data_IF_186824158103
#
_entry.id   IF_186824158103
#
_cell.length_a   1.000
_cell.length_b   1.000
_cell.length_c   1.000
_cell.angle_alpha   90.00
_cell.angle_beta   90.00
_cell.angle_gamma   90.00
#
_symmetry.space_group_name_H-M   'P 1'
#
loop_
_entity.id
_entity.type
_entity.pdbx_description
1 polymer ?
#
# COMPACT_ATOMS: atom_id res chain seq x y z
N UNK A 1 7.18 -6.62 -8.42
CA UNK A 1 7.05 -5.01 -7.74
C UNK A 1 5.74 -5.47 -7.99
N UNK A 2 5.00 -4.82 -6.71
CA UNK A 2 3.34 -4.75 -6.69
C UNK A 2 3.55 -3.15 -7.20
N UNK A 3 2.68 -2.66 -8.14
CA UNK A 3 2.46 -1.46 -9.05
C UNK A 3 0.71 -1.34 -8.94
N UNK A 4 0.45 -0.11 -8.29
CA UNK A 4 -1.32 0.48 -8.32
C UNK A 4 -1.54 1.79 -8.99
N UNK A 5 -1.83 1.63 -9.91
CA UNK A 5 -2.08 3.27 -10.67
C UNK A 5 -0.68 4.24 -10.88
N UNK A 6 -0.06 3.05 -11.53
CA UNK A 6 1.45 3.72 -11.61
C UNK A 6 2.38 3.99 -10.75
N UNK A 7 1.70 3.80 -9.19
CA UNK A 7 2.86 4.21 -7.86
C UNK A 7 3.23 2.47 -7.36
N UNK A 8 4.32 2.52 -6.73
CA UNK A 8 4.63 1.56 -5.90
C UNK A 8 3.80 1.47 -5.04
N UNK A 9 3.39 0.64 -4.46
CA UNK A 9 2.66 -0.01 -3.31
C UNK A 9 3.19 -0.08 -1.91
N UNK A 10 2.66 0.32 -1.20
CA UNK A 10 3.13 0.38 0.23
C UNK A 10 3.19 -0.71 1.22
N UNK A 11 4.04 -1.93 1.77
CA UNK A 11 3.85 -2.30 2.81
C UNK A 11 3.09 -2.65 3.79
N UNK A 12 2.16 -2.91 4.10
CA UNK A 12 1.38 -2.87 5.62
C UNK A 12 1.19 -3.78 6.45
N UNK A 13 0.70 -4.11 7.48
CA UNK A 13 -0.13 -5.48 7.99
C UNK A 13 -1.38 -4.41 8.77
N UNK A 14 -2.65 -5.37 8.15
CA UNK A 14 -3.83 -5.32 8.73
C UNK A 14 -4.51 -6.52 9.01
N UNK A 15 -5.74 -5.84 9.49
CA UNK A 15 -7.11 -6.70 9.42
C UNK A 15 -7.62 -6.94 8.40
N UNK A 16 -7.88 -7.80 7.65
CA UNK A 16 -9.36 -8.25 6.97
C UNK A 16 -10.30 -9.03 7.24
N UNK A 17 -11.09 -8.52 6.86
CA UNK A 17 -12.64 -9.53 7.79
C UNK A 17 -13.49 -10.36 6.09
N UNK A 18 -12.97 -11.83 6.46
CA UNK A 18 -13.59 -12.42 5.79
C UNK A 18 -14.94 -12.98 5.85
N UNK A 19 -16.30 -13.07 5.34
CA UNK A 19 -17.83 -13.81 5.86
C UNK A 19 -18.20 -12.64 7.67
N UNK A 20 -17.78 -13.68 8.26
CA UNK A 20 -17.56 -13.10 9.89
C UNK A 20 -16.48 -13.44 10.76
N UNK A 21 -15.02 -14.15 9.98
CA UNK A 21 -13.92 -14.57 10.75
C UNK A 21 -13.48 -12.89 10.66
N UNK A 22 -12.60 -12.64 11.67
CA UNK A 22 -10.88 -11.25 11.51
C UNK A 22 -10.07 -11.62 11.29
N UNK A 23 -9.17 -11.60 10.42
CA UNK A 23 -7.70 -12.14 10.23
C UNK A 23 -7.19 -11.18 10.51
N UNK A 24 -6.18 -10.82 11.95
CA UNK A 24 -5.47 -9.51 12.32
C UNK A 24 -3.86 -10.00 11.69
N UNK A 25 -2.97 -8.95 11.59
CA UNK A 25 -1.77 -9.58 10.95
C UNK A 25 -1.40 -9.96 9.45
N UNK A 26 -2.36 -9.92 8.58
CA UNK A 26 -2.78 -9.83 7.63
C UNK A 26 -1.57 -8.89 6.90
N UNK A 27 -0.14 -9.77 6.28
CA UNK A 27 0.22 -8.47 5.08
C UNK A 27 0.08 -8.04 3.50
N UNK A 28 -0.23 -7.08 3.71
CA UNK A 28 -0.96 -6.39 2.63
C UNK A 28 -0.10 -5.03 1.63
N UNK A 29 -0.59 -4.88 0.50
CA UNK A 29 0.01 -4.06 -0.21
C UNK A 29 -1.25 -2.71 -0.18
N UNK A 30 -0.92 -1.49 0.19
CA UNK A 30 -1.70 -0.39 -0.53
C UNK A 30 -0.87 0.54 -1.22
N UNK A 31 -2.04 1.09 -1.77
CA UNK A 31 -1.60 2.17 -3.17
C UNK A 31 -2.18 3.53 -2.32
N UNK A 32 -1.30 4.32 -2.13
CA UNK A 32 -1.06 5.44 -1.65
C UNK A 32 -2.06 6.58 -2.85
N UNK A 33 -2.69 6.45 -4.25
CA UNK A 33 -3.27 7.13 -4.87
C UNK A 33 -4.07 6.75 -4.86
N UNK A 34 -5.00 5.13 -4.73
CA UNK A 34 -6.31 5.17 -5.21
C UNK A 34 -6.87 4.42 -3.60
N UNK A 35 -5.95 4.06 -2.71
CA UNK A 35 -6.46 3.37 -1.41
C UNK A 35 -6.69 1.90 -2.05
N UNK A 36 -6.71 1.17 -2.50
CA UNK A 36 -6.86 -0.10 -2.93
C UNK A 36 -5.61 -0.71 -2.22
N UNK A 37 -6.27 -2.02 -1.81
CA UNK A 37 -5.43 -2.75 -0.48
C UNK A 37 -5.86 -4.17 -1.05
N UNK A 38 -4.91 -5.12 -0.87
CA UNK A 38 -4.60 -6.09 -1.73
C UNK A 38 -3.79 -6.87 -0.41
N UNK A 39 -3.97 -8.55 -0.26
CA UNK A 39 -3.41 -8.79 0.28
C UNK A 39 -1.79 -9.17 -0.08
N UNK A 40 -1.03 -9.39 0.35
CA UNK A 40 0.53 -9.31 -0.24
C UNK A 40 0.65 -10.79 -1.63
N UNK A 41 1.06 -10.90 -2.59
CA UNK A 41 1.22 -12.03 -3.76
C UNK A 41 1.88 -13.10 -2.76
N UNK A 42 2.73 -13.22 -1.93
CA UNK A 42 3.22 -14.06 -1.15
C UNK A 42 2.99 -15.08 -0.36
N UNK A 43 1.48 -14.32 0.13
CA UNK A 43 0.90 -14.71 1.34
C UNK A 43 -0.39 -14.75 1.02
N UNK A 44 -0.78 -14.76 -0.01
CA UNK A 44 -2.29 -14.31 -0.97
C UNK A 44 -3.06 -15.87 -0.77
N UNK A 45 -2.19 -17.46 -1.00
CA UNK A 45 -2.64 -18.59 -0.95
C UNK A 45 -3.00 -19.04 0.82
N UNK A 46 -2.12 -18.71 1.51
CA UNK A 46 -2.05 -19.00 2.65
C UNK A 46 -2.81 -17.98 3.30
N UNK A 47 -3.36 -17.31 2.91
CA UNK A 47 -4.35 -16.45 3.66
C UNK A 47 -5.87 -16.80 3.10
N UNK A 48 -5.54 -17.23 2.03
CA UNK A 48 -6.99 -17.80 1.18
C UNK A 48 -7.42 -19.08 2.01
N UNK A 49 -6.77 -19.96 2.64
CA UNK A 49 -6.70 -20.72 3.32
C UNK A 49 -7.31 -20.64 4.19
N UNK A 50 -6.56 -19.86 4.83
CA UNK A 50 -6.26 -19.90 6.62
C UNK A 50 -7.76 -18.81 6.67
N UNK A 51 -8.70 -18.10 6.00
CA UNK A 51 -9.52 -17.56 5.62
C UNK A 51 -10.99 -18.72 5.88
N UNK A 52 -10.76 -19.64 5.08
CA UNK A 52 -11.85 -20.45 4.55
C UNK A 52 -11.84 -21.70 5.68
N UNK A 53 -11.07 -21.90 6.43
CA UNK A 53 -10.71 -22.84 7.92
C UNK A 53 -11.10 -22.13 9.22
N UNK A 54 -10.82 -20.95 9.24
CA UNK A 54 -11.23 -20.14 9.96
C UNK A 54 -13.22 -19.63 10.25
N UNK A 55 -12.86 -19.68 8.70
CA UNK A 55 -14.59 -19.70 8.75
C UNK A 55 -15.25 -21.24 8.73
N UNK A 56 -15.19 -21.76 8.45
CA UNK A 56 -15.99 -23.19 8.40
C UNK A 56 -15.78 -23.75 9.83
N UNK A 57 -14.66 -23.64 11.07
CA UNK A 57 -14.84 -23.53 12.27
C UNK A 57 -15.41 -22.30 13.03
N UNK A 58 -16.24 -21.50 12.65
CA UNK A 58 -16.66 -20.05 12.91
C UNK A 58 -16.02 -19.92 14.47
N UNK A 59 -14.82 -19.84 13.57
CA UNK A 59 -13.80 -18.91 14.79
C UNK A 59 -14.19 -17.18 14.06
N UNK A 60 -14.18 -16.19 15.50
CA UNK A 60 -14.77 -15.21 15.11
C UNK A 60 -13.38 -14.21 14.48
N UNK A 61 -12.37 -14.49 15.53
CA UNK A 61 -11.21 -13.63 15.48
C UNK A 61 -9.82 -14.67 14.90
N UNK A 62 -8.65 -14.42 14.70
CA UNK A 62 -7.37 -15.38 14.33
C UNK A 62 -6.51 -14.45 13.66
N UNK A 63 -5.04 -14.61 14.42
CA UNK A 63 -3.71 -14.06 14.03
C UNK A 63 -3.44 -14.98 12.82
N UNK A 64 -2.99 -14.38 11.46
CA UNK A 64 -2.33 -14.47 10.46
C UNK A 64 -0.97 -15.58 11.04
N UNK A 65 -0.09 -14.62 11.87
CA UNK A 65 0.99 -14.62 12.57
C UNK A 65 0.78 -16.42 13.04
N UNK A 66 -0.18 -16.88 13.57
CA UNK A 66 0.43 -17.94 14.21
C UNK A 66 0.09 -19.05 13.64
N UNK A 67 -0.80 -18.97 12.10
CA UNK A 67 -1.36 -20.15 11.47
C UNK A 67 -0.31 -20.36 10.54
N UNK A 68 0.56 -18.94 10.06
CA UNK A 68 1.51 -19.08 8.98
C UNK A 68 2.94 -19.25 9.51
N UNK A 69 4.05 -19.98 9.02
CA UNK A 69 5.38 -19.73 9.27
C UNK A 69 5.80 -18.58 8.51
N UNK A 70 6.21 -18.10 9.10
CA UNK A 70 6.96 -16.70 9.34
C UNK A 70 7.81 -16.64 8.57
N UNK A 71 7.49 -15.92 7.01
CA UNK A 71 8.15 -15.31 6.06
C UNK A 71 9.36 -13.99 6.83
N UNK A 72 10.25 -13.91 6.73
CA UNK A 72 10.79 -12.62 7.43
C UNK A 72 10.33 -11.65 6.48
N UNK A 73 9.79 -10.42 7.43
CA UNK A 73 9.52 -9.18 7.30
C UNK A 73 9.68 -8.29 6.11
N UNK A 74 11.29 -8.24 6.35
CA UNK A 74 12.07 -8.07 5.31
C UNK A 74 12.26 -8.51 3.69
N UNK A 75 12.13 -9.73 3.84
CA UNK A 75 11.95 -10.46 2.12
C UNK A 75 10.46 -9.96 1.76
N UNK A 76 9.30 -9.65 2.51
CA UNK A 76 8.16 -10.15 2.07
C UNK A 76 8.02 -8.73 1.21
N UNK A 77 8.36 -7.35 1.98
CA UNK A 77 8.44 -5.57 1.76
C UNK A 77 9.78 -4.91 0.93
N UNK A 78 10.47 -5.83 0.93
CA UNK A 78 11.95 -5.47 0.06
C UNK A 78 11.87 -4.64 -1.35
N UNK A 79 10.58 -5.24 -1.87
CA UNK A 79 10.32 -4.37 -2.85
C UNK A 79 9.57 -3.24 -2.72
N UNK A 80 9.07 -2.91 -1.76
CA UNK A 80 8.21 -1.53 -1.29
C UNK A 80 9.63 -0.22 -1.13
N UNK A 81 8.83 0.63 -2.38
CA UNK A 81 9.97 1.64 -1.57
C UNK A 81 9.66 2.44 -0.63
N UNK A 82 8.94 2.56 0.12
CA UNK A 82 8.45 3.12 1.24
C UNK A 82 7.42 2.19 2.05
N UNK A 83 8.04 2.06 3.34
CA UNK A 83 7.08 1.48 4.31
C UNK A 83 6.46 1.86 5.83
N UNK A 84 5.36 1.44 6.38
CA UNK A 84 4.61 1.78 7.52
C UNK A 84 5.33 3.00 8.47
N UNK A 85 6.39 2.73 9.02
CA UNK A 85 7.53 3.66 10.10
C UNK A 85 7.76 4.70 9.29
N UNK A 86 7.89 5.23 7.84
CA UNK A 86 7.87 6.54 7.25
C UNK A 86 6.84 7.66 7.74
N UNK A 87 7.27 9.06 7.59
CA UNK A 87 6.64 10.09 7.77
C UNK A 87 5.36 10.12 6.38
N UNK A 88 4.44 9.62 6.58
CA UNK A 88 3.08 10.25 5.39
C UNK A 88 3.70 11.22 4.28
N UNK A 89 4.26 12.47 4.92
CA UNK A 89 4.46 13.37 4.05
C UNK A 89 5.76 12.87 3.31
N UNK A 90 6.92 12.35 3.97
CA UNK A 90 7.99 11.99 3.24
C UNK A 90 7.64 11.09 2.07
N UNK A 91 6.92 10.23 2.53
CA UNK A 91 6.12 8.94 1.52
C UNK A 91 5.89 9.61 0.25
N UNK A 92 4.86 10.59 0.75
CA UNK A 92 4.54 11.14 -0.65
C UNK A 92 5.03 12.25 -1.16
N UNK A 93 6.13 12.80 -0.85
CA UNK A 93 6.75 13.76 -1.62
C UNK A 93 7.49 12.74 -2.42
N UNK A 94 8.57 11.75 -2.01
CA UNK A 94 9.27 10.76 -2.40
C UNK A 94 8.91 10.42 -4.12
N UNK A 95 7.32 9.85 -3.54
CA UNK A 95 6.21 9.13 -4.49
C UNK A 95 5.96 10.42 -5.96
N UNK A 96 5.98 11.65 -5.46
CA UNK A 96 5.97 12.89 -5.83
C UNK A 96 6.94 12.96 -6.87
N UNK A 97 8.40 13.26 -6.70
CA UNK A 97 9.41 12.93 -6.78
C UNK A 97 9.96 12.10 -8.19
N UNK A 98 9.66 10.87 -8.00
CA UNK A 98 9.74 9.58 -8.52
C UNK A 98 8.97 9.98 -10.04
N UNK A 99 7.22 10.47 -9.77
CA UNK A 99 6.27 10.38 -10.38
C UNK A 99 6.80 11.89 -11.47
N UNK A 100 7.83 12.90 -11.50
CA UNK A 100 7.95 13.30 -11.96
C UNK A 100 9.75 13.30 -12.46
N UNK A 101 10.32 12.50 -12.32
CA UNK A 101 10.99 11.34 -13.45
C UNK A 101 10.67 10.60 -14.22
N UNK A 102 9.69 10.10 -13.73
CA UNK A 102 9.20 9.39 -14.89
C UNK A 102 8.08 10.41 -15.72
N UNK A 103 7.64 11.15 -15.45
CA UNK A 103 7.59 12.30 -16.31
C UNK A 103 8.46 12.36 -17.67
N UNK A 104 9.50 12.76 -17.05
CA UNK A 104 10.38 13.45 -18.05
C UNK A 104 10.58 12.25 -18.78
N UNK A 105 10.84 10.85 -18.53
CA UNK A 105 11.46 9.70 -19.16
C UNK A 105 9.82 9.64 -20.31
N UNK A 106 8.77 9.62 -19.71
CA UNK A 106 7.73 9.77 -20.71
C UNK A 106 7.82 10.63 -21.86
N UNK A 107 8.24 11.80 -21.54
CA UNK A 107 8.04 12.96 -22.55
C UNK A 107 9.04 12.91 -23.60
N UNK A 108 10.49 12.50 -22.93
CA UNK A 108 11.75 11.56 -24.17
C UNK A 108 11.43 10.51 -24.73
N UNK A 109 9.94 10.00 -24.52
CA UNK A 109 9.77 8.37 -25.68
C UNK A 109 8.87 9.51 -26.48
N UNK A 110 8.22 10.24 -26.13
CA UNK A 110 6.54 10.56 -26.61
C UNK A 110 5.51 9.75 -26.23
N UNK A 111 5.41 9.16 -25.28
CA UNK A 111 4.07 8.25 -24.66
C UNK A 111 3.01 9.14 -23.94
N UNK A 112 2.43 9.55 -24.90
CA UNK A 112 1.42 10.54 -24.53
C UNK A 112 0.37 10.15 -23.44
N UNK A 113 -0.06 8.66 -23.37
CA UNK A 113 -0.73 7.96 -22.54
C UNK A 113 0.06 8.21 -20.95
N UNK A 114 1.31 7.47 -21.18
CA UNK A 114 2.16 7.41 -19.73
C UNK A 114 2.22 8.93 -19.25
N UNK A 115 2.59 9.66 -20.12
CA UNK A 115 2.28 11.58 -19.40
C UNK A 115 0.99 11.74 -18.99
N UNK A 116 -0.05 11.05 -19.29
CA UNK A 116 -1.12 11.71 -19.28
C UNK A 116 -1.54 11.12 -17.63
N UNK A 117 -1.48 9.72 -17.72
CA UNK A 117 -1.56 8.72 -16.29
C UNK A 117 -0.24 9.96 -15.56
N UNK A 118 0.97 9.85 -15.83
CA UNK A 118 1.47 10.17 -14.41
C UNK A 118 1.35 11.65 -14.15
N UNK A 119 0.21 13.01 -15.18
CA UNK A 119 -0.26 13.77 -14.59
C UNK A 119 -1.70 13.80 -13.60
N UNK A 120 -1.96 12.65 -14.14
CA UNK A 120 -3.47 12.41 -13.16
C UNK A 120 -2.92 12.12 -11.60
N UNK A 121 -1.76 11.17 -11.60
CA UNK A 121 -0.86 10.89 -10.54
C UNK A 121 -0.51 11.88 -9.55
N UNK A 122 0.07 12.49 -10.28
CA UNK A 122 0.89 13.75 -9.45
C UNK A 122 -0.07 14.96 -9.06
N UNK A 123 -1.28 15.30 -9.75
CA UNK A 123 -2.72 16.03 -9.40
C UNK A 123 -2.98 15.84 -7.74
N UNK A 124 -3.19 13.89 -7.81
CA UNK A 124 -3.59 13.36 -6.61
C UNK A 124 -2.53 13.38 -5.56
N UNK A 125 -1.62 12.83 -5.70
CA UNK A 125 -0.45 13.60 -4.65
C UNK A 125 0.05 14.72 -3.98
N UNK A 126 -0.19 15.72 -5.38
CA UNK A 126 0.12 16.95 -5.10
C UNK A 126 -1.18 17.67 -3.54
N UNK A 127 -2.56 16.82 -4.04
CA UNK A 127 -3.70 17.47 -2.97
C UNK A 127 -3.14 16.13 -1.98
N UNK A 128 -3.03 15.32 -1.69
CA UNK A 128 -2.54 14.23 -0.89
C UNK A 128 -1.03 15.58 0.12
N UNK A 129 -0.54 15.61 0.03
CA UNK A 129 0.49 16.52 0.30
C UNK A 129 -0.15 17.44 0.76
N UNK A 130 -0.62 18.17 0.16
CA UNK A 130 -1.33 19.64 0.57
C UNK A 130 -2.59 19.24 2.24
N UNK A 131 -3.19 18.36 1.70
CA UNK A 131 -3.78 17.38 3.47
C UNK A 131 -3.25 17.28 4.53
N UNK A 132 -2.10 16.43 4.22
CA UNK A 132 -0.92 16.24 4.85
C UNK A 132 -0.36 17.61 5.93
N UNK A 133 0.07 18.39 5.23
CA UNK A 133 0.68 19.47 5.68
C UNK A 133 -0.35 20.33 6.47
N UNK A 134 -1.90 20.25 6.04
CA UNK A 134 -2.73 20.83 6.51
C UNK A 134 -2.89 20.08 8.25
N UNK A 135 -3.09 19.28 8.14
CA UNK A 135 -3.36 18.74 9.48
C UNK A 135 -1.75 18.30 10.39
N UNK A 136 -0.67 18.68 9.98
CA UNK A 136 0.15 18.65 10.92
C UNK A 136 0.59 20.42 11.44
N UNK A 137 0.04 20.84 10.48
CA UNK A 137 -0.19 22.49 10.87
C UNK A 137 -0.92 22.76 12.33
N UNK A 138 -2.40 22.37 12.02
CA UNK A 138 -3.22 21.93 13.20
C UNK A 138 -2.75 20.84 14.50
N UNK A 139 -2.12 19.98 14.27
CA UNK A 139 -1.72 19.58 15.44
C UNK A 139 -0.46 19.75 16.15
N UNK A 140 0.39 20.94 15.61
CA UNK A 140 1.04 21.96 16.26
C UNK A 140 0.66 23.18 16.71
N UNK A 141 -0.70 23.53 16.22
CA UNK A 141 -1.35 24.77 17.24
C UNK A 141 -2.32 23.72 18.86
N UNK A 142 -2.29 22.56 18.73
CA UNK A 142 -3.17 21.64 20.04
C UNK A 142 -1.84 22.09 21.15
#
# INVERSE_FOLDING_TARGET
MSFCCGASMLGTKGTLKHIRTQIHNVPLLFCPVCHRVEVHHLVENEYEILAEYAHGDGAPEVDFHEYVEQRDHTELYENCVNHENEDPLEVVRSQIDMALDLLTVAKEIGDAEWEEQLKKRLNVLSQRRSRLKNKKTMRGLS
#
